data_IF_035872538443
#
_entry.id   IF_035872538443
#
_cell.length_a   1.000
_cell.length_b   1.000
_cell.length_c   1.000
_cell.angle_alpha   90.00
_cell.angle_beta   90.00
_cell.angle_gamma   90.00
#
_symmetry.space_group_name_H-M   'P 1'
#
loop_
_entity.id
_entity.type
_entity.pdbx_description
1 polymer ?
#
# COMPACT_ATOMS: atom_id res chain seq x y z
N UNK A 1 29.16 -21.72 21.33
CA UNK A 1 28.60 -21.09 20.47
C UNK A 1 27.24 -21.06 20.17
N UNK A 2 26.80 -20.28 20.19
CA UNK A 2 25.03 -19.73 20.65
C UNK A 2 24.61 -19.33 19.20
N UNK A 3 23.45 -19.74 18.89
CA UNK A 3 23.19 -18.99 16.77
C UNK A 3 23.12 -17.63 17.08
N UNK A 4 22.80 -17.21 16.34
CA UNK A 4 22.42 -15.36 15.91
C UNK A 4 21.28 -15.69 15.72
N UNK A 5 20.28 -15.67 16.58
CA UNK A 5 18.53 -14.88 16.33
C UNK A 5 18.60 -13.78 15.66
N UNK A 6 18.59 -13.85 14.76
CA UNK A 6 18.54 -12.48 13.67
C UNK A 6 16.61 -11.81 14.96
N UNK A 7 16.92 -11.19 15.36
CA UNK A 7 15.59 -10.28 15.82
C UNK A 7 15.15 -10.19 14.74
N UNK A 8 13.95 -10.14 13.97
CA UNK A 8 13.05 -9.56 13.14
C UNK A 8 12.74 -8.52 13.81
N UNK A 9 12.96 -7.19 13.68
CA UNK A 9 12.35 -6.16 13.93
C UNK A 9 10.61 -5.93 13.90
N UNK A 10 9.99 -5.96 14.93
CA UNK A 10 8.81 -5.77 15.03
C UNK A 10 8.79 -4.28 14.37
N UNK A 11 8.79 -4.38 13.22
CA UNK A 11 8.06 -2.57 13.30
C UNK A 11 6.69 -2.58 13.23
N UNK A 12 6.47 -1.28 13.77
CA UNK A 12 4.47 -1.13 14.26
C UNK A 12 4.37 -0.33 13.25
N UNK A 13 3.19 -0.67 12.83
CA UNK A 13 2.57 0.08 11.26
C UNK A 13 2.06 1.03 11.89
N UNK A 14 1.57 1.99 12.43
CA UNK A 14 0.18 2.71 13.39
C UNK A 14 -0.60 3.56 12.02
N UNK A 15 0.02 3.91 11.01
CA UNK A 15 -1.33 4.44 10.04
C UNK A 15 -1.30 4.60 9.01
N UNK A 16 -2.68 4.29 8.25
CA UNK A 16 -3.17 4.82 7.00
C UNK A 16 -3.89 5.82 6.84
N UNK A 17 -3.22 6.89 6.09
CA UNK A 17 -3.65 8.26 5.99
C UNK A 17 -4.24 8.47 4.59
N UNK A 18 -5.37 8.65 3.88
CA UNK A 18 -5.61 9.22 2.56
C UNK A 18 -4.81 10.59 2.30
N UNK A 19 -4.35 10.99 1.39
CA UNK A 19 -4.01 12.33 1.29
C UNK A 19 -5.00 13.26 0.30
N UNK A 20 -5.18 14.47 0.10
CA UNK A 20 -5.98 14.76 0.12
C UNK A 20 -7.19 14.80 -0.94
N UNK A 21 -8.19 14.27 -0.92
CA UNK A 21 -9.43 13.82 -1.80
C UNK A 21 -8.98 13.09 -2.89
N UNK A 22 -9.27 11.86 -3.31
CA UNK A 22 -9.64 11.50 -5.09
C UNK A 22 -10.47 12.08 -5.51
N UNK A 23 -10.28 12.59 -6.85
CA UNK A 23 -10.89 14.11 -7.32
C UNK A 23 -12.85 12.93 -6.92
N UNK A 24 -13.21 14.26 -6.98
CA UNK A 24 -14.78 14.14 -5.95
C UNK A 24 -15.12 13.78 -7.88
N UNK A 25 -15.50 12.31 -7.41
CA UNK A 25 -16.87 11.45 -8.73
C UNK A 25 -16.31 10.36 -9.25
N UNK A 26 -15.11 9.24 -8.76
CA UNK A 26 -15.46 8.15 -9.52
C UNK A 26 -16.79 7.51 -8.60
N UNK A 27 -17.68 7.30 -9.90
CA UNK A 27 -19.13 6.43 -9.83
C UNK A 27 -19.00 5.61 -8.86
N UNK A 28 -19.32 5.50 -7.57
CA UNK A 28 -19.53 5.04 -6.69
C UNK A 28 -19.26 3.02 -7.17
N UNK A 29 -19.38 2.99 -8.07
CA UNK A 29 -19.19 1.28 -8.91
C UNK A 29 -17.93 1.36 -9.34
N UNK A 30 -16.78 2.67 -8.81
CA UNK A 30 -15.38 2.24 -9.06
C UNK A 30 -14.60 2.67 -7.60
N UNK A 31 -14.67 1.44 -6.44
CA UNK A 31 -13.96 1.73 -5.37
C UNK A 31 -12.96 0.94 -4.98
N UNK A 32 -12.33 1.09 -4.66
CA UNK A 32 -10.61 0.46 -4.62
C UNK A 32 -11.00 0.69 -2.81
N UNK A 33 -10.85 -0.37 -2.07
CA UNK A 33 -10.40 -0.32 -0.76
C UNK A 33 -9.04 -0.84 -0.19
N UNK A 34 -8.35 0.09 0.65
CA UNK A 34 -7.17 -0.58 0.76
C UNK A 34 -6.98 -0.51 2.46
N UNK A 35 -6.20 -1.41 2.87
CA UNK A 35 -6.24 -1.42 4.65
C UNK A 35 -5.01 -1.97 4.40
N UNK A 36 -4.48 -1.46 6.18
CA UNK A 36 -3.13 -2.15 6.70
C UNK A 36 -3.44 -2.84 8.06
N UNK A 37 -2.59 -3.73 7.85
CA UNK A 37 -2.59 -4.53 9.23
C UNK A 37 -1.39 -3.99 9.70
N UNK A 38 -1.92 -3.42 10.94
CA UNK A 38 -0.40 -2.55 11.83
C UNK A 38 0.22 -3.74 12.47
N UNK A 39 0.03 -4.52 12.66
CA UNK A 39 0.45 -6.01 13.69
C UNK A 39 1.13 -7.14 12.58
N UNK A 40 1.10 -6.96 11.49
CA UNK A 40 1.42 -8.07 10.75
C UNK A 40 2.57 -7.32 9.61
N UNK A 41 1.74 -5.62 9.52
CA UNK A 41 2.15 -5.13 8.17
C UNK A 41 1.86 -5.26 6.69
N UNK A 42 0.89 -6.49 6.49
CA UNK A 42 0.32 -6.34 5.43
C UNK A 42 -0.62 -5.60 4.84
N UNK A 43 -0.39 -4.52 3.98
CA UNK A 43 -1.00 -4.28 2.88
C UNK A 43 -1.99 -4.78 2.29
N UNK A 44 -3.14 -4.35 2.15
CA UNK A 44 -4.35 -5.09 1.31
C UNK A 44 -4.92 -4.10 0.70
N UNK A 45 -5.21 -4.69 -0.85
CA UNK A 45 -5.95 -3.43 -2.07
C UNK A 45 -7.38 -4.00 -2.72
N UNK A 46 -8.22 -4.10 -2.27
CA UNK A 46 -9.22 -4.43 -2.49
C UNK A 46 -10.48 -3.85 -3.89
N UNK A 47 -10.67 -3.84 -5.15
CA UNK A 47 -11.58 -3.58 -5.75
C UNK A 47 -12.86 -4.35 -5.99
N UNK A 48 -14.08 -3.25 -5.91
CA UNK A 48 -15.04 -3.77 -6.16
C UNK A 48 -15.49 -3.98 -7.35
N UNK A 49 -14.88 -4.09 -8.49
CA UNK A 49 -15.02 -4.63 -9.74
C UNK A 49 -13.66 -4.72 -10.25
N UNK A 50 -13.34 -5.21 -11.62
CA UNK A 50 -11.97 -5.67 -12.12
C UNK A 50 -11.50 -5.16 -12.71
N UNK A 51 -9.97 -4.65 -12.10
CA UNK A 51 -8.81 -3.73 -12.32
C UNK A 51 -8.16 -4.83 -13.28
N UNK A 52 -7.71 -3.99 -14.50
CA UNK A 52 -6.65 -4.32 -14.72
C UNK A 52 -5.15 -3.87 -15.32
N UNK A 53 -4.28 -3.97 -14.79
CA UNK A 53 -3.08 -3.27 -14.85
C UNK A 53 -3.16 -1.96 -14.12
N UNK A 54 -3.61 -2.13 -13.08
CA UNK A 54 -3.30 -1.07 -11.58
C UNK A 54 -1.75 -1.27 -11.33
N UNK A 55 -1.65 0.04 -11.25
CA UNK A 55 0.12 0.44 -10.81
C UNK A 55 -0.06 0.99 -9.26
N UNK A 56 0.66 -0.08 -8.84
CA UNK A 56 0.47 -0.05 -6.94
C UNK A 56 2.10 0.50 -7.02
N UNK A 57 1.96 2.09 -6.52
CA UNK A 57 3.61 2.58 -6.54
C UNK A 57 4.13 2.88 -4.55
N UNK A 58 4.81 2.04 -3.63
CA UNK A 58 5.29 2.58 -2.85
C UNK A 58 6.27 3.66 -3.11
N UNK A 59 6.53 4.90 -2.12
CA UNK A 59 7.84 5.61 -2.49
C UNK A 59 8.16 6.70 -0.90
N UNK A 60 8.99 7.02 -0.95
CA UNK A 60 9.57 7.72 0.11
C UNK A 60 10.62 8.74 -0.37
N UNK A 61 10.51 9.92 -0.10
CA UNK A 61 11.29 10.98 -0.40
C UNK A 61 11.60 11.17 -1.90
N UNK A 62 10.70 10.62 -3.10
CA UNK A 62 11.20 10.54 -4.45
C UNK A 62 11.54 9.26 -4.42
N UNK A 63 12.18 8.15 -3.92
CA UNK A 63 12.98 7.17 -4.08
C UNK A 63 11.87 6.11 -3.92
N UNK A 64 11.66 5.07 -4.83
CA UNK A 64 10.55 4.24 -5.25
C UNK A 64 11.35 2.89 -4.61
N UNK A 65 10.66 2.33 -3.61
CA UNK A 65 10.66 1.33 -2.75
C UNK A 65 10.10 0.21 -3.23
N UNK A 66 9.02 0.33 -3.90
CA UNK A 66 8.05 -0.98 -4.33
C UNK A 66 7.13 -0.22 -5.56
N UNK A 67 7.19 -1.28 -6.32
CA UNK A 67 6.53 -1.04 -7.58
C UNK A 67 5.73 -1.84 -8.72
N UNK A 68 4.74 -2.48 -8.40
CA UNK A 68 3.74 -3.57 -8.81
C UNK A 68 2.73 -3.43 -10.05
N UNK A 69 2.86 -3.96 -11.08
CA UNK A 69 1.07 -3.72 -12.22
C UNK A 69 0.37 -5.01 -12.21
N UNK A 70 -0.94 -4.74 -11.37
CA UNK A 70 -1.22 -6.26 -11.27
C UNK A 70 -2.84 -5.92 -11.62
N UNK A 71 -3.14 -6.74 -11.63
CA UNK A 71 -4.86 -7.15 -12.54
C UNK A 71 -5.19 -8.23 -11.34
N UNK A 72 -6.50 -7.19 -10.37
CA UNK A 72 -7.39 -7.63 -9.56
C UNK A 72 -8.51 -7.76 -9.93
N UNK A 73 -9.17 -9.35 -9.75
CA UNK A 73 -10.59 -9.66 -10.02
C UNK A 73 -11.45 -8.59 -9.13
N UNK A 74 -12.63 -8.32 -9.49
CA UNK A 74 -13.39 -8.09 -8.51
C UNK A 74 -13.29 -8.74 -7.47
N UNK A 75 -13.71 -8.77 -6.00
CA UNK A 75 -13.85 -8.92 -4.55
C UNK A 75 -12.32 -9.96 -4.36
N UNK A 76 -11.54 -9.81 -5.16
CA UNK A 76 -10.11 -10.07 -4.92
C UNK A 76 -9.34 -9.45 -4.10
N UNK A 77 -8.35 -9.43 -3.49
CA UNK A 77 -7.47 -9.07 -2.67
C UNK A 77 -5.87 -9.18 -3.51
N UNK A 78 -5.57 -8.08 -3.73
CA UNK A 78 -3.75 -7.97 -3.75
C UNK A 78 -3.05 -7.21 -2.03
N UNK A 79 -2.05 -8.82 -2.22
CA UNK A 79 -1.30 -7.64 -0.78
C UNK A 79 -0.17 -7.58 -0.87
N UNK A 80 0.99 -6.56 -0.02
CA UNK A 80 2.10 -6.16 -0.49
C UNK A 80 2.43 -6.36 1.43
N UNK A 81 3.53 -6.66 1.57
CA UNK A 81 4.46 -6.49 2.82
C UNK A 81 5.18 -5.24 3.13
N UNK A 82 5.11 -4.99 3.90
CA UNK A 82 5.71 -3.77 4.69
C UNK A 82 6.40 -3.81 5.71
N UNK A 83 6.54 -4.62 6.62
CA UNK A 83 6.78 -5.39 7.71
C UNK A 83 8.30 -5.26 7.86
N UNK A 84 9.33 -5.02 6.79
CA UNK A 84 10.45 -4.86 6.64
C UNK A 84 10.96 -3.60 6.15
N UNK A 85 9.87 -2.91 6.12
CA UNK A 85 10.06 -1.72 5.73
C UNK A 85 11.43 -0.36 6.46
N UNK A 86 12.33 0.26 6.64
CA UNK A 86 12.57 1.23 7.77
C UNK A 86 11.52 1.72 8.34
N UNK A 87 11.31 2.56 9.22
CA UNK A 87 10.79 3.39 9.78
C UNK A 87 10.83 5.05 9.01
N UNK A 88 9.60 5.26 8.91
CA UNK A 88 9.25 6.88 8.52
C UNK A 88 8.22 7.21 7.83
N UNK A 89 7.96 7.75 6.68
CA UNK A 89 6.74 8.21 5.90
C UNK A 89 6.87 7.40 4.36
N UNK A 90 6.02 7.10 4.64
CA UNK A 90 6.05 6.64 2.55
C UNK A 90 4.64 6.86 1.99
N UNK A 91 4.94 7.28 1.01
CA UNK A 91 3.43 7.28 -0.22
C UNK A 91 2.89 5.91 -0.54
N UNK A 92 1.67 4.99 -0.77
CA UNK A 92 1.27 4.74 -1.67
C UNK A 92 0.27 5.41 -2.63
N UNK A 93 0.67 4.98 -4.08
CA UNK A 93 -0.03 5.54 -4.99
C UNK A 93 -0.99 4.36 -5.72
N UNK A 94 -1.63 4.51 -6.39
CA UNK A 94 -2.80 3.86 -6.84
C UNK A 94 -2.42 4.30 -8.33
N UNK A 95 -1.89 3.73 -9.30
CA UNK A 95 -2.40 4.36 -11.03
C UNK A 95 -3.55 3.57 -11.75
N UNK A 96 -3.52 3.90 -12.91
CA UNK A 96 -4.35 3.26 -14.24
C UNK A 96 -2.86 3.16 -15.31
N UNK A 97 -3.21 2.21 -15.94
CA UNK A 97 -1.99 1.89 -16.71
C UNK A 97 -1.19 3.50 -17.51
N UNK A 98 -2.40 3.89 -17.74
CA UNK A 98 -1.76 5.46 -18.61
C UNK A 98 -1.81 6.50 -17.62
N UNK A 99 -1.21 6.07 -16.57
CA UNK A 99 -0.47 7.17 -15.51
C UNK A 99 -1.40 7.97 -14.66
N UNK A 100 -2.87 7.46 -14.70
CA UNK A 100 -4.04 8.49 -13.98
C UNK A 100 -4.10 7.91 -13.04
N UNK A 101 -3.80 9.07 -11.62
CA UNK A 101 -3.43 8.76 -10.11
C UNK A 101 -4.87 8.53 -9.56
N UNK A 102 -5.71 7.24 -9.39
CA UNK A 102 -6.99 6.93 -8.80
C UNK A 102 -7.46 7.48 -7.02
N UNK A 103 -5.62 6.97 -6.49
CA UNK A 103 -5.78 6.96 -4.87
C UNK A 103 -4.58 7.38 -4.72
N UNK A 104 -4.45 7.91 -3.54
CA UNK A 104 -2.78 7.96 -2.60
C UNK A 104 -2.87 7.94 -1.23
N UNK A 105 -2.17 7.30 -0.50
CA UNK A 105 -1.90 7.34 0.61
C UNK A 105 -0.86 7.35 1.29
N UNK A 106 -1.03 8.22 2.21
CA UNK A 106 0.75 8.46 3.67
C UNK A 106 0.44 6.96 4.30
N UNK A 107 1.47 6.37 4.35
CA UNK A 107 1.72 5.14 5.65
C UNK A 107 2.90 5.69 6.50
N UNK A 108 2.61 5.25 7.88
CA UNK A 108 3.38 5.81 8.33
C UNK A 108 4.37 4.69 9.40
N UNK A 109 5.31 4.33 9.09
CA UNK A 109 6.30 3.33 9.92
C UNK A 109 6.83 3.75 11.26
N UNK A 110 6.79 3.26 12.27
CA UNK A 110 7.76 3.39 13.74
C UNK A 110 7.60 2.18 14.04
N UNK A 111 8.81 1.75 14.71
CA UNK A 111 8.88 1.29 15.65
C UNK A 111 8.46 1.98 17.28
N UNK A 112 7.96 1.05 17.81
CA UNK A 112 7.98 1.34 19.39
C UNK A 112 8.59 0.38 20.07
#
# INVERSE_FOLDING_TARGET
MLPSSSFAKHHVLKKLTPFPKPPVMAPARYRIGVWLDAETGELSISPNYNVVGLHVIISSNGIVYSEATVSIPANQVYTDYLGDYDEGEYTLTLEKGNGEVISSYVIIITND
#
